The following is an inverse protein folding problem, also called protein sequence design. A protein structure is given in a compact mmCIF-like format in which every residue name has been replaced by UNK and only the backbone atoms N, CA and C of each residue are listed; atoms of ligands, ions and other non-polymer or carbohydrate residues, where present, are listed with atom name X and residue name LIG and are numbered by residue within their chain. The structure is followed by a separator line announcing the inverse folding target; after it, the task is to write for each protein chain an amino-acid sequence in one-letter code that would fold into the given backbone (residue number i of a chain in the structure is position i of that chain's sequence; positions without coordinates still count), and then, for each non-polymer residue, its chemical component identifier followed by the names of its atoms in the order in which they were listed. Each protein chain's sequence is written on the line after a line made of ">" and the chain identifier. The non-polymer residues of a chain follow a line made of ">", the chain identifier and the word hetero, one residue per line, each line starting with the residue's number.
data_IF_597899931551
#
_entry.id   IF_597899931551
#
_cell.length_a   1.000
_cell.length_b   1.000
_cell.length_c   1.000
_cell.angle_alpha   90.00
_cell.angle_beta   90.00
_cell.angle_gamma   90.00
#
_symmetry.space_group_name_H-M   'P 1'
#
loop_
_entity.id
_entity.type
_entity.pdbx_description
1 polymer ?
#
# COMPACT_ATOMS: atom_id res chain seq x y z
N UNK A 1 6.30 45.37 -6.53
CA UNK A 1 5.18 44.83 -7.32
C UNK A 1 4.93 43.33 -7.43
N UNK A 2 6.33 42.83 -7.45
CA UNK A 2 6.39 41.49 -7.74
C UNK A 2 6.16 40.89 -6.68
N UNK A 3 6.11 41.70 -5.86
CA UNK A 3 6.24 40.87 -4.10
C UNK A 3 4.55 40.51 -4.06
N UNK A 4 3.63 40.75 -4.75
CA UNK A 4 2.48 39.83 -4.61
C UNK A 4 2.56 38.98 -5.00
N UNK A 5 2.95 38.75 -6.15
CA UNK A 5 2.91 37.45 -6.90
C UNK A 5 3.47 36.41 -6.18
N UNK A 6 4.80 37.07 -5.58
CA UNK A 6 5.36 35.63 -4.21
C UNK A 6 4.32 35.33 -3.38
N UNK A 7 3.50 36.04 -2.84
CA UNK A 7 2.99 35.86 -1.79
C UNK A 7 1.93 34.56 -1.91
N UNK A 8 1.45 35.25 -3.49
CA UNK A 8 0.81 34.20 -3.86
C UNK A 8 0.75 32.71 -4.31
N UNK A 9 2.25 32.57 -4.82
CA UNK A 9 2.51 31.32 -4.74
C UNK A 9 2.82 30.40 -3.70
N UNK A 10 3.30 31.28 -2.66
CA UNK A 10 3.59 30.65 -1.24
C UNK A 10 2.06 30.30 -0.52
N UNK A 11 0.97 30.65 -0.77
CA UNK A 11 -0.40 30.15 0.00
C UNK A 11 -0.77 29.15 -1.17
N UNK A 12 -0.46 29.21 -2.02
CA UNK A 12 -0.70 27.66 -3.46
C UNK A 12 0.21 26.66 -2.90
N UNK A 13 1.53 26.77 -2.62
CA UNK A 13 2.14 25.43 -2.35
C UNK A 13 1.47 25.31 -0.71
N UNK A 14 1.43 26.01 0.18
CA UNK A 14 1.05 25.41 1.38
C UNK A 14 -0.64 24.61 1.34
N UNK A 15 -1.40 24.70 0.52
CA UNK A 15 -2.38 24.24 0.25
C UNK A 15 -2.32 23.23 -0.52
N UNK A 16 -1.43 22.96 -1.21
CA UNK A 16 -1.17 21.74 -1.83
C UNK A 16 -0.67 20.46 -0.84
N UNK A 17 0.12 21.13 0.09
CA UNK A 17 0.33 19.74 0.78
C UNK A 17 -0.68 19.41 1.92
N UNK A 18 -1.61 20.13 1.74
CA UNK A 18 -2.30 20.24 3.13
C UNK A 18 -3.47 18.93 2.32
N UNK A 19 -3.54 19.22 1.36
CA UNK A 19 -4.33 18.66 0.22
C UNK A 19 -3.58 17.28 0.10
N UNK A 20 -2.07 17.18 -0.21
CA UNK A 20 -1.53 15.66 -0.43
C UNK A 20 -1.96 15.19 0.94
N UNK A 21 -1.90 15.24 2.31
CA UNK A 21 -1.99 14.94 3.51
C UNK A 21 -2.86 14.58 3.80
N UNK A 22 -4.43 15.01 3.38
CA UNK A 22 -5.95 14.33 3.87
C UNK A 22 -5.96 13.87 2.37
N UNK A 23 -5.23 13.46 1.22
CA UNK A 23 -5.97 12.35 -0.03
C UNK A 23 -4.95 11.11 0.46
N UNK A 24 -4.56 10.84 1.55
CA UNK A 24 -3.36 9.43 1.67
C UNK A 24 -4.23 8.45 1.68
N UNK A 25 -4.05 7.61 1.07
CA UNK A 25 -4.49 6.59 0.90
C UNK A 25 -4.11 5.50 0.26
N UNK A 26 -4.51 4.30 0.21
CA UNK A 26 -3.36 3.18 0.13
C UNK A 26 -3.13 3.38 -0.95
N UNK A 27 -2.09 2.61 -1.06
CA UNK A 27 -1.29 2.95 -2.48
C UNK A 27 -1.11 1.21 -3.05
N UNK A 28 -1.00 1.10 -4.06
CA UNK A 28 -1.16 -0.38 -5.15
C UNK A 28 0.38 -0.66 -4.46
N UNK A 29 0.78 -2.29 -3.92
CA UNK A 29 1.83 -2.60 -3.77
C UNK A 29 1.87 -4.27 -3.85
N UNK A 30 3.12 -4.40 -4.32
CA UNK A 30 3.33 -5.37 -4.94
C UNK A 30 4.04 -6.48 -3.69
N UNK A 31 3.11 -7.98 -3.18
CA UNK A 31 3.39 -8.52 -2.26
C UNK A 31 4.49 -9.14 -2.52
N UNK A 32 5.39 -9.45 -3.43
CA UNK A 32 6.57 -10.30 -3.66
C UNK A 32 7.87 -9.31 -3.77
N UNK A 33 7.53 -8.01 -3.53
CA UNK A 33 8.79 -7.16 -3.34
C UNK A 33 8.39 -6.26 -2.71
N UNK A 34 7.14 -5.47 -2.03
CA UNK A 34 6.98 -4.33 -0.47
C UNK A 34 7.73 -4.57 0.32
N UNK A 35 7.93 -3.93 1.31
CA UNK A 35 8.62 -4.01 3.01
C UNK A 35 7.68 -4.51 3.45
N UNK A 36 7.72 -4.54 4.78
CA UNK A 36 6.41 -4.58 5.38
C UNK A 36 5.90 -3.70 6.65
N UNK A 37 6.95 -2.54 6.35
CA UNK A 37 6.03 -1.41 6.29
C UNK A 37 5.08 -1.09 5.70
N UNK A 38 5.50 -0.76 4.33
CA UNK A 38 4.74 -0.81 2.86
C UNK A 38 3.55 -1.46 2.78
N UNK A 39 3.76 -2.87 3.68
CA UNK A 39 2.57 -3.60 3.00
C UNK A 39 1.57 -3.37 4.44
N UNK A 40 2.03 -2.63 5.56
CA UNK A 40 1.15 -2.81 7.00
C UNK A 40 0.44 -1.09 6.57
N UNK A 41 0.97 -0.34 5.75
CA UNK A 41 0.23 1.06 5.17
C UNK A 41 -0.45 0.81 4.26
N UNK A 42 -0.38 -0.02 3.53
CA UNK A 42 -1.22 0.13 2.25
C UNK A 42 -2.66 -1.25 1.99
N UNK A 43 -2.02 -2.02 3.03
CA UNK A 43 -3.28 -3.02 2.82
C UNK A 43 -4.02 -3.46 3.77
N UNK A 44 -5.08 -2.44 3.83
CA UNK A 44 -6.25 -2.56 4.82
C UNK A 44 -6.31 -3.77 5.63
N UNK A 45 -6.57 -4.42 6.81
CA UNK A 45 -6.74 -5.45 7.99
C UNK A 45 -4.75 -5.97 7.88
N UNK A 46 -4.10 -5.52 7.36
CA UNK A 46 -2.71 -5.97 7.79
C UNK A 46 -1.92 -5.19 8.34
N UNK A 47 -1.67 -5.31 9.88
CA UNK A 47 -0.92 -4.45 10.75
C UNK A 47 0.88 -4.94 10.52
N UNK A 48 1.14 -4.56 11.43
CA UNK A 48 2.69 -4.82 11.24
C UNK A 48 3.14 -6.38 11.57
N UNK A 49 2.30 -7.23 12.61
CA UNK A 49 2.34 -8.80 12.77
C UNK A 49 2.09 -9.54 11.07
N UNK A 50 1.02 -8.74 10.72
CA UNK A 50 0.93 -9.92 9.57
C UNK A 50 1.50 -9.28 8.31
N UNK A 51 2.19 -8.21 8.20
CA UNK A 51 2.83 -7.45 7.11
C UNK A 51 4.44 -8.80 7.19
N UNK A 52 4.68 -8.73 8.52
CA UNK A 52 6.12 -9.27 8.98
C UNK A 52 6.17 -10.65 8.46
N UNK A 53 4.90 -11.43 8.67
CA UNK A 53 4.72 -12.80 8.35
C UNK A 53 4.37 -13.07 6.88
N UNK A 54 3.89 -11.80 6.25
CA UNK A 54 3.91 -12.00 4.45
C UNK A 54 5.61 -11.91 3.90
N UNK A 55 6.22 -11.02 4.96
CA UNK A 55 7.53 -11.15 4.25
C UNK A 55 8.20 -12.24 4.93
N UNK A 56 8.06 -13.18 5.69
CA UNK A 56 8.49 -13.90 6.08
C UNK A 56 8.49 -15.67 5.33
N UNK A 57 6.82 -15.44 4.99
CA UNK A 57 6.48 -16.52 3.90
C UNK A 57 7.46 -16.43 2.80
N UNK A 58 7.17 -15.31 2.15
CA UNK A 58 8.33 -15.31 1.01
C UNK A 58 9.35 -15.39 0.73
N UNK A 59 9.97 -15.35 1.95
CA UNK A 59 11.55 -15.44 1.42
C UNK A 59 11.51 -17.08 2.25
N UNK A 60 10.70 -17.86 3.26
CA UNK A 60 10.79 -19.52 3.19
C UNK A 60 10.23 -19.93 2.12
N UNK A 61 8.89 -19.67 1.25
CA UNK A 61 8.08 -20.34 0.16
C UNK A 61 8.77 -20.39 -0.97
N UNK A 62 9.13 -18.77 -1.25
CA UNK A 62 9.26 -18.11 -2.19
C UNK A 62 8.21 -17.33 -2.64
N UNK A 63 8.53 -16.56 -3.78
CA UNK A 63 7.33 -15.56 -4.41
C UNK A 63 5.86 -15.67 -4.25
N UNK A 64 4.48 -14.99 -3.91
CA UNK A 64 3.54 -15.57 -4.77
C UNK A 64 2.99 -15.64 -5.81
N UNK A 65 2.26 -16.42 -6.11
CA UNK A 65 2.44 -16.69 -7.88
C UNK A 65 0.99 -15.63 -7.94
N UNK A 66 0.24 -16.03 -6.88
CA UNK A 66 -1.15 -15.07 -6.84
C UNK A 66 -1.35 -14.22 -5.50
N UNK A 67 -2.23 -13.15 -5.83
CA UNK A 67 -2.34 -12.90 -4.68
C UNK A 67 -3.70 -13.78 -3.49
N UNK A 68 -3.99 -14.75 -3.93
CA UNK A 68 -5.05 -16.20 -3.05
C UNK A 68 -4.01 -16.69 -2.46
N UNK A 69 -2.62 -16.59 -2.58
CA UNK A 69 -1.55 -17.62 -1.80
C UNK A 69 -1.29 -16.72 -0.44
N UNK A 70 -1.75 -15.17 -0.90
CA UNK A 70 -2.14 -14.49 1.03
C UNK A 70 -3.05 -15.54 2.21
N UNK A 71 -3.34 -16.70 1.33
CA UNK A 71 -4.62 -17.39 2.45
C UNK A 71 -3.62 -18.11 2.63
N UNK A 72 -2.46 -18.45 2.33
CA UNK A 72 -1.79 -19.52 3.40
C UNK A 72 -0.82 -18.42 4.75
N UNK A 73 -0.43 -17.24 4.08
CA UNK A 73 -0.02 -16.74 5.72
C UNK A 73 -0.83 -16.58 6.66
N UNK A 74 -0.69 -17.62 7.89
CA UNK A 74 -1.68 -17.13 9.20
C UNK A 74 -1.86 -16.36 9.14
N UNK A 75 -3.06 -15.72 9.54
CA UNK A 75 -4.21 -14.69 10.14
C UNK A 75 -4.72 -14.06 8.87
N UNK A 76 -3.95 -14.29 7.76
CA UNK A 76 -5.05 -13.87 6.63
C UNK A 76 -6.08 -14.27 6.29
N UNK A 77 -6.83 -13.80 5.60
CA UNK A 77 -8.50 -14.46 5.23
C UNK A 77 -8.92 -13.63 4.29
N UNK A 78 -10.03 -14.06 3.39
CA UNK A 78 -10.66 -13.89 2.43
C UNK A 78 -10.61 -12.70 2.11
N UNK A 79 -10.96 -11.79 3.32
CA UNK A 79 -11.69 -10.57 4.00
C UNK A 79 -10.68 -9.51 3.10
N UNK A 80 -9.26 -9.92 3.51
CA UNK A 80 -8.03 -9.24 3.08
C UNK A 80 -8.16 -8.91 1.82
N UNK A 81 -8.54 -10.44 1.35
CA UNK A 81 -8.19 -10.00 -0.90
C UNK A 81 -9.78 -9.17 -1.36
N UNK A 82 -10.33 -9.47 -0.60
CA UNK A 82 -11.55 -8.36 -0.89
C UNK A 82 -11.35 -7.20 -0.58
N UNK A 83 -11.30 -6.77 0.52
CA UNK A 83 -10.82 -5.43 0.06
C UNK A 83 -10.20 -4.79 0.05
N UNK A 84 -9.16 -5.36 -0.58
CA UNK A 84 -7.90 -4.94 -1.28
C UNK A 84 -7.60 -5.27 -2.78
N UNK A 85 -8.41 -5.48 -3.51
CA UNK A 85 -8.75 -5.58 -4.74
C UNK A 85 -7.91 -5.48 -5.63
N UNK A 86 -8.34 -3.84 -5.00
CA UNK A 86 -7.57 -3.20 -5.76
C UNK A 86 -5.85 -2.71 -5.69
N UNK A 87 -5.66 -2.78 -4.68
CA UNK A 87 -4.54 -2.52 -3.88
C UNK A 87 -3.02 -3.74 -4.25
N UNK A 88 -3.91 -4.56 -4.31
CA UNK A 88 -2.14 -5.68 -4.16
C UNK A 88 -2.44 -6.27 -5.54
N UNK A 89 -0.73 -6.25 -5.85
CA UNK A 89 -0.52 -6.65 -7.14
C UNK A 89 0.66 -7.98 -6.57
N UNK A 90 0.63 -8.22 -7.84
CA UNK A 90 1.61 -9.76 -7.77
C UNK A 90 2.42 -9.36 -9.03
N UNK A 91 3.86 -9.27 -8.73
CA UNK A 91 4.75 -9.22 -9.77
C UNK A 91 4.31 -7.79 -10.83
N UNK A 92 3.77 -6.88 -10.03
CA UNK A 92 3.28 -5.33 -11.25
C UNK A 92 1.82 -5.70 -11.53
N UNK A 93 1.08 -7.10 -11.52
CA UNK A 93 -0.14 -6.94 -11.91
C UNK A 93 -1.46 -7.40 -10.67
N UNK A 94 -2.21 -6.47 -11.01
CA UNK A 94 -3.41 -6.63 -10.20
C UNK A 94 -4.00 -7.88 -10.09
N UNK A 95 -4.78 -7.73 -9.01
CA UNK A 95 -5.13 -8.93 -8.89
C UNK A 95 -6.89 -9.41 -9.15
N UNK A 96 -7.03 -10.00 -9.76
CA UNK A 96 -7.91 -10.63 -10.45
C UNK A 96 -8.87 -11.49 -9.72
N UNK A 97 -10.52 -11.80 -9.72
CA UNK A 97 -10.88 -12.67 -8.94
C UNK A 97 -11.25 -13.48 -10.61
#
# INVERSE_FOLDING_TARGET
>A
MLIPNLKSVTKTGVAALLLAALSAQAEPVDINIASAESLSQNIMGVGPVLASAIVAYRQTNGPFSSAVGLLDVRGIGAKVLQDNAKTILVDGKAYEN
#
